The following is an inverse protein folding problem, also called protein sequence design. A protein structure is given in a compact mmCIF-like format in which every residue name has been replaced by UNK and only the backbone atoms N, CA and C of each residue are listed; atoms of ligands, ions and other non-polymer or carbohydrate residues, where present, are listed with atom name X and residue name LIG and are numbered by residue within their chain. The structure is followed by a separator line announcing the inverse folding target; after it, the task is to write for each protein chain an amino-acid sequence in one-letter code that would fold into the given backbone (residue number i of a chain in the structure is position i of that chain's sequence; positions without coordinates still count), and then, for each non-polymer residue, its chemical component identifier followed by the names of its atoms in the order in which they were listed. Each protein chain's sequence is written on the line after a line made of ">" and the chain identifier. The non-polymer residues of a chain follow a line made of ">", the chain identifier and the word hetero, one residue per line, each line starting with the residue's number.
data_IF_342937709853
#
_entry.id   IF_342937709853
#
_cell.length_a   1.000
_cell.length_b   1.000
_cell.length_c   1.000
_cell.angle_alpha   90.00
_cell.angle_beta   90.00
_cell.angle_gamma   90.00
#
_symmetry.space_group_name_H-M   'P 1'
#
loop_
_entity.id
_entity.type
_entity.pdbx_description
1 polymer ?
#
# COMPACT_ATOMS: atom_id res chain seq x y z
N UNK A 1 11.44 40.40 43.18
CA UNK A 1 11.97 39.93 41.97
C UNK A 1 11.14 38.35 41.59
N UNK A 2 10.22 38.25 40.95
CA UNK A 2 9.31 37.29 40.56
C UNK A 2 9.59 36.58 39.38
N UNK A 3 10.49 35.62 39.49
CA UNK A 3 10.82 34.62 38.06
C UNK A 3 9.56 34.30 37.64
N UNK A 4 9.46 34.62 36.13
CA UNK A 4 8.40 34.62 34.94
C UNK A 4 8.11 33.19 35.04
N UNK A 5 7.71 32.21 35.11
CA UNK A 5 7.40 30.17 34.83
C UNK A 5 7.35 30.83 33.31
N UNK A 6 8.01 30.64 32.10
CA UNK A 6 8.13 30.76 31.16
C UNK A 6 7.17 29.02 30.92
N UNK A 7 6.17 29.39 30.01
CA UNK A 7 5.10 28.88 29.66
C UNK A 7 5.56 27.75 28.27
N UNK A 8 6.65 26.74 28.78
CA UNK A 8 6.82 25.35 27.50
C UNK A 8 5.63 25.29 26.95
N UNK A 9 5.78 25.97 25.58
CA UNK A 9 4.94 25.03 24.29
C UNK A 9 4.14 23.66 24.71
N UNK A 10 2.93 23.43 24.72
CA UNK A 10 2.60 21.94 24.63
C UNK A 10 3.12 21.17 23.57
N UNK A 11 4.53 19.92 23.93
CA UNK A 11 4.38 19.24 22.79
C UNK A 11 3.67 18.79 22.18
N UNK A 12 3.91 19.33 20.90
CA UNK A 12 3.50 18.86 19.83
C UNK A 12 3.52 17.26 19.57
N UNK A 13 2.65 16.53 19.90
CA UNK A 13 2.54 15.08 20.24
C UNK A 13 2.75 14.63 17.99
N UNK A 14 4.54 13.92 18.35
CA UNK A 14 4.51 13.94 16.91
C UNK A 14 3.75 12.17 16.82
N UNK A 15 3.32 12.03 15.44
CA UNK A 15 3.03 10.15 15.48
C UNK A 15 3.73 9.97 14.17
N UNK A 16 4.44 8.92 15.06
CA UNK A 16 5.57 7.76 14.25
C UNK A 16 4.65 6.59 14.05
N UNK A 17 5.16 6.52 12.16
CA UNK A 17 4.30 5.10 11.67
C UNK A 17 5.28 4.64 10.95
N UNK A 18 5.30 3.13 11.80
CA UNK A 18 6.08 1.75 10.99
C UNK A 18 5.08 1.61 9.77
N UNK A 19 5.57 1.55 8.37
CA UNK A 19 5.13 0.41 7.91
C UNK A 19 5.96 -0.36 6.66
N UNK A 20 5.23 -1.57 6.21
CA UNK A 20 5.96 -2.95 5.76
C UNK A 20 5.16 -3.35 4.78
N UNK A 21 5.56 -3.50 3.71
CA UNK A 21 5.34 -4.29 2.53
C UNK A 21 6.14 -5.35 1.72
N UNK A 22 5.71 -6.63 1.40
CA UNK A 22 6.37 -7.40 0.79
C UNK A 22 5.28 -8.05 -0.27
N UNK A 23 4.02 -7.23 -0.90
CA UNK A 23 3.18 -7.93 -1.58
C UNK A 23 3.80 -7.89 -3.03
N UNK A 24 4.68 -7.50 -3.06
CA UNK A 24 5.08 -7.66 -4.97
C UNK A 24 6.48 -8.28 -4.42
N UNK A 25 7.69 -8.49 -5.21
CA UNK A 25 9.07 -8.91 -5.06
C UNK A 25 9.92 -8.12 -4.64
N UNK A 26 9.64 -7.05 -3.82
CA UNK A 26 9.94 -5.70 -3.15
C UNK A 26 10.13 -6.56 -1.76
N UNK A 27 11.18 -6.25 -0.73
CA UNK A 27 11.20 -6.05 0.28
C UNK A 27 10.72 -4.19 0.94
N UNK A 28 9.56 -3.66 1.35
CA UNK A 28 9.64 -2.01 1.72
C UNK A 28 9.27 -2.22 3.33
N UNK A 29 10.12 -1.07 3.41
CA UNK A 29 10.18 -0.82 4.76
C UNK A 29 10.14 1.01 5.07
N UNK A 30 9.14 1.11 5.60
CA UNK A 30 8.86 3.19 5.81
C UNK A 30 8.89 3.56 7.10
N UNK A 31 9.55 4.70 7.87
CA UNK A 31 9.27 5.19 8.85
C UNK A 31 8.97 6.69 8.69
N UNK A 32 7.49 6.92 9.03
CA UNK A 32 7.14 8.19 8.79
C UNK A 32 6.71 8.70 10.04
N UNK A 33 7.61 9.86 10.04
CA UNK A 33 7.54 10.62 11.67
C UNK A 33 6.63 12.32 10.88
N UNK A 34 5.36 12.20 11.73
CA UNK A 34 4.18 13.50 11.32
C UNK A 34 4.08 14.39 12.46
N UNK A 35 5.01 15.85 12.61
CA UNK A 35 4.46 16.87 13.82
C UNK A 35 2.80 17.40 13.32
N UNK A 36 2.20 17.26 14.86
CA UNK A 36 0.83 17.78 15.06
C UNK A 36 -0.03 17.02 13.93
N UNK A 37 -1.44 17.49 14.71
CA UNK A 37 -2.70 16.75 14.15
C UNK A 37 -3.11 16.96 12.40
N UNK A 38 -2.51 18.32 12.04
CA UNK A 38 -2.77 19.01 10.76
C UNK A 38 -1.36 19.16 9.74
N UNK A 39 -0.41 18.34 10.26
CA UNK A 39 0.68 18.35 9.06
C UNK A 39 0.70 18.00 7.51
N UNK A 40 0.66 19.27 7.18
CA UNK A 40 0.89 18.84 5.89
C UNK A 40 1.86 17.99 5.24
N UNK A 41 1.96 17.47 4.23
CA UNK A 41 2.93 16.22 3.10
C UNK A 41 4.23 16.71 3.78
N UNK A 42 4.39 18.03 3.34
CA UNK A 42 5.91 18.55 3.24
C UNK A 42 6.26 18.78 4.72
N UNK A 43 5.54 18.61 6.28
CA UNK A 43 6.16 18.15 7.48
C UNK A 43 6.18 17.05 7.48
N UNK A 44 6.29 16.00 6.81
CA UNK A 44 6.49 14.55 7.35
C UNK A 44 8.28 14.64 6.99
N UNK A 45 8.92 13.29 7.81
CA UNK A 45 9.93 12.78 7.35
C UNK A 45 9.81 11.63 7.37
N UNK A 46 10.35 10.90 6.36
CA UNK A 46 10.38 9.95 6.14
C UNK A 46 11.97 8.58 5.85
N UNK A 47 11.61 7.78 6.11
CA UNK A 47 12.66 7.01 6.21
C UNK A 47 12.42 5.58 5.44
N UNK A 48 12.91 5.01 4.42
CA UNK A 48 12.64 4.15 3.91
C UNK A 48 13.80 3.42 3.47
N UNK A 49 13.26 1.62 3.21
CA UNK A 49 14.20 0.95 2.91
C UNK A 49 13.33 0.65 1.59
N UNK A 50 13.64 0.05 0.26
CA UNK A 50 12.83 -0.69 -1.19
C UNK A 50 13.65 -1.13 -1.71
N UNK A 51 14.22 -2.57 -1.40
CA UNK A 51 14.54 -3.72 -2.10
C UNK A 51 14.04 -4.72 -2.54
N UNK A 52 14.91 -5.21 -3.85
CA UNK A 52 14.54 -6.27 -5.07
C UNK A 52 15.09 -7.07 -3.61
N UNK A 53 14.41 -8.20 -3.58
CA UNK A 53 14.37 -9.62 -2.84
C UNK A 53 13.91 -10.33 -2.93
N UNK A 54 12.81 -10.68 -4.07
CA UNK A 54 12.45 -11.76 -4.25
C UNK A 54 11.66 -12.67 -3.25
N UNK A 55 11.77 -13.87 -3.24
CA UNK A 55 11.58 -15.28 -2.56
C UNK A 55 12.25 -14.98 -0.69
N UNK A 56 13.11 -13.92 -0.81
CA UNK A 56 13.84 -13.94 0.46
C UNK A 56 13.50 -12.26 1.44
N UNK A 57 12.25 -11.80 0.96
CA UNK A 57 11.65 -10.91 1.92
C UNK A 57 11.40 -10.80 3.33
N UNK A 58 11.25 -12.20 3.71
CA UNK A 58 11.05 -12.43 4.96
C UNK A 58 12.19 -12.64 6.07
N UNK A 59 13.86 -12.62 5.65
CA UNK A 59 14.70 -12.60 5.84
C UNK A 59 15.12 -10.95 6.15
N UNK A 60 14.43 -10.21 5.40
CA UNK A 60 15.03 -8.72 4.90
C UNK A 60 14.53 -7.71 5.88
N UNK A 61 12.70 -7.64 6.45
CA UNK A 61 12.31 -7.29 6.61
C UNK A 61 12.41 -6.64 7.71
N UNK A 62 13.21 -7.73 8.92
CA UNK A 62 13.11 -7.14 10.67
C UNK A 62 14.66 -6.25 10.76
N UNK A 63 15.61 -6.46 9.74
CA UNK A 63 16.69 -6.14 9.09
C UNK A 63 16.57 -4.45 8.64
N UNK A 64 15.30 -4.42 7.78
CA UNK A 64 14.73 -2.88 7.26
C UNK A 64 14.04 -2.67 8.17
N UNK A 65 13.58 -2.85 8.98
CA UNK A 65 13.10 -1.79 10.41
C UNK A 65 13.92 -1.22 11.33
N UNK A 66 14.86 -2.45 11.63
CA UNK A 66 16.25 -1.66 12.39
C UNK A 66 16.71 -0.72 11.62
N UNK A 67 16.93 -0.89 10.54
CA UNK A 67 18.27 0.74 10.17
C UNK A 67 17.17 1.77 9.44
N UNK A 68 16.19 1.75 9.09
CA UNK A 68 15.03 2.90 9.30
C UNK A 68 14.76 3.69 10.67
N UNK A 69 15.20 2.84 11.76
CA UNK A 69 14.30 3.21 13.09
C UNK A 69 16.07 3.57 13.53
N UNK A 70 17.29 3.06 13.29
CA UNK A 70 18.47 3.65 13.77
C UNK A 70 19.08 5.13 12.98
N UNK A 71 18.58 4.98 11.81
CA UNK A 71 18.58 6.17 10.73
C UNK A 71 17.99 7.83 11.35
N UNK A 72 16.73 6.91 11.71
CA UNK A 72 15.89 8.09 12.08
C UNK A 72 16.13 9.10 13.44
N UNK A 73 16.81 7.78 14.28
CA UNK A 73 17.00 7.93 15.58
C UNK A 73 16.08 7.50 16.69
N UNK A 74 15.51 7.05 16.07
CA UNK A 74 14.14 6.50 17.21
C UNK A 74 14.25 5.64 17.62
N UNK A 75 13.59 5.24 18.43
CA UNK A 75 13.14 4.00 19.14
C UNK A 75 11.82 3.46 18.29
N UNK A 76 11.81 1.73 18.06
CA UNK A 76 10.68 0.75 18.05
C UNK A 76 9.55 1.53 19.19
N UNK A 77 9.88 1.80 20.26
CA UNK A 77 8.83 2.32 21.40
C UNK A 77 8.57 3.45 21.21
N UNK A 78 8.47 4.13 20.12
CA UNK A 78 8.00 5.76 19.50
C UNK A 78 6.80 5.49 18.62
N UNK A 79 7.07 4.41 18.05
CA UNK A 79 6.05 4.30 17.29
C UNK A 79 4.97 4.21 17.64
N UNK A 80 3.75 5.06 16.94
CA UNK A 80 2.03 5.02 17.79
C UNK A 80 1.20 3.94 16.80
N UNK A 81 1.75 3.68 16.07
CA UNK A 81 1.13 2.08 14.74
C UNK A 81 2.29 1.77 13.93
N UNK A 82 1.86 0.24 13.84
CA UNK A 82 2.23 -0.43 12.35
C UNK A 82 1.02 -0.65 11.23
N UNK A 83 1.79 0.01 10.32
CA UNK A 83 1.24 -0.27 8.79
C UNK A 83 1.17 -1.77 8.39
N UNK A 84 0.97 -2.28 7.23
CA UNK A 84 1.51 -3.56 6.30
C UNK A 84 0.69 -3.30 5.17
N UNK A 85 0.94 -3.29 3.94
CA UNK A 85 0.42 -4.08 2.76
C UNK A 85 -0.68 -5.42 3.31
N UNK A 86 -1.98 -4.76 2.98
CA UNK A 86 -2.83 -6.45 3.49
C UNK A 86 -3.07 -7.19 2.25
N UNK A 87 -2.55 -6.61 1.07
CA UNK A 87 -3.29 -6.77 -0.73
C UNK A 87 -4.36 -6.32 -1.02
N UNK A 88 -4.51 -6.51 -2.32
CA UNK A 88 -3.82 -7.68 -3.16
C UNK A 88 -2.83 -8.18 -3.57
N UNK A 89 -2.04 -9.59 -3.82
CA UNK A 89 -0.71 -9.28 -3.91
C UNK A 89 0.05 -10.61 -3.64
N UNK A 90 1.09 -10.80 -3.55
CA UNK A 90 1.80 -12.29 -3.42
C UNK A 90 1.29 -13.04 -2.12
N UNK A 91 0.50 -13.97 -2.20
CA UNK A 91 0.54 -15.12 -1.45
C UNK A 91 1.39 -15.11 -0.07
N UNK A 92 2.42 -15.42 -0.32
CA UNK A 92 3.74 -15.22 0.88
C UNK A 92 3.63 -14.25 1.49
N UNK A 93 4.33 -13.55 0.20
CA UNK A 93 4.72 -11.74 0.96
C UNK A 93 3.15 -11.27 1.60
N UNK A 94 1.80 -11.37 1.39
CA UNK A 94 1.15 -10.70 2.54
C UNK A 94 1.15 -11.11 3.61
N UNK A 95 1.42 -12.76 3.84
CA UNK A 95 1.57 -13.02 5.20
C UNK A 95 2.61 -12.85 5.93
N UNK A 96 3.83 -12.83 4.97
CA UNK A 96 5.41 -12.26 5.62
C UNK A 96 4.95 -10.42 5.98
N UNK A 97 4.44 -9.74 5.63
CA UNK A 97 4.05 -8.56 5.68
C UNK A 97 3.28 -8.55 7.43
N UNK A 98 2.30 -9.16 6.98
CA UNK A 98 0.86 -9.39 8.07
C UNK A 98 1.39 -9.92 9.18
N UNK A 99 2.11 -10.87 9.17
CA UNK A 99 2.59 -11.91 10.63
C UNK A 99 4.32 -11.19 11.51
N UNK A 100 4.63 -10.17 10.51
CA UNK A 100 5.81 -9.23 11.00
C UNK A 100 5.00 -7.93 11.73
N UNK A 101 4.08 -7.50 11.04
CA UNK A 101 3.30 -6.41 11.50
C UNK A 101 2.48 -6.66 13.09
N UNK A 102 1.91 -7.71 12.90
CA UNK A 102 0.90 -8.62 13.80
C UNK A 102 2.26 -8.91 15.03
N UNK A 103 3.10 -9.40 15.24
CA UNK A 103 4.27 -10.01 16.16
C UNK A 103 4.52 -9.00 16.50
N UNK A 104 5.42 -7.07 15.72
CA UNK A 104 5.79 -6.20 16.48
C UNK A 104 4.49 -5.46 17.09
N UNK A 105 3.66 -5.49 16.63
CA UNK A 105 2.37 -4.61 17.10
C UNK A 105 1.82 -5.62 18.45
N UNK A 106 1.78 -6.87 18.61
CA UNK A 106 1.55 -7.20 19.79
C UNK A 106 2.80 -7.08 20.77
N UNK A 107 3.67 -7.39 20.54
CA UNK A 107 5.02 -7.15 21.24
C UNK A 107 4.99 -5.61 22.27
N UNK A 108 4.04 -4.73 21.82
CA UNK A 108 4.70 -3.28 22.32
C UNK A 108 2.84 -2.60 22.30
N UNK A 109 1.62 -3.45 22.34
CA UNK A 109 0.39 -3.28 22.48
C UNK A 109 -0.20 -2.04 21.61
N UNK A 110 1.04 -2.12 20.28
CA UNK A 110 0.23 -1.27 19.46
C UNK A 110 -0.92 -1.29 18.53
N UNK A 111 -1.59 -0.67 17.90
CA UNK A 111 -2.72 -0.96 16.65
C UNK A 111 -1.96 -1.43 15.58
N UNK A 112 -2.47 -1.61 14.45
CA UNK A 112 -2.08 -2.01 13.26
C UNK A 112 -3.10 -1.19 12.25
N UNK A 113 -2.50 -0.88 11.35
CA UNK A 113 -2.97 0.08 9.94
C UNK A 113 -3.22 -1.14 8.92
N UNK A 114 -4.33 -2.10 8.72
CA UNK A 114 -4.34 -2.96 7.43
C UNK A 114 -4.63 -1.44 6.13
N UNK A 115 -3.91 -2.05 4.85
CA UNK A 115 -4.00 -0.67 3.98
C UNK A 115 -4.10 -1.82 2.81
N UNK A 116 -5.02 -1.49 1.74
CA UNK A 116 -5.30 -1.83 0.47
C UNK A 116 -3.64 -2.07 -0.14
N UNK A 117 -3.36 -2.81 -1.46
CA UNK A 117 -2.10 -2.60 -1.84
C UNK A 117 -2.49 -1.68 -3.34
N UNK A 118 -4.13 -1.67 -3.55
CA UNK A 118 -4.21 -1.23 -4.66
C UNK A 118 -4.17 0.34 -4.40
N UNK A 119 -5.29 0.46 -3.32
CA UNK A 119 -4.64 2.08 -3.03
C UNK A 119 -3.08 2.57 -2.31
N UNK A 120 -2.65 1.70 -2.36
CA UNK A 120 -0.93 1.66 -2.35
C UNK A 120 -0.38 2.45 -3.70
N UNK A 121 -0.92 1.48 -4.31
CA UNK A 121 -0.65 1.95 -6.13
C UNK A 121 -1.26 3.49 -6.22
N UNK A 122 -2.55 3.77 -5.89
CA UNK A 122 -3.40 5.21 -6.69
C UNK A 122 -2.57 5.76 -5.32
N UNK A 123 -2.13 5.80 -3.76
CA UNK A 123 -1.33 7.52 -3.31
C UNK A 123 0.11 7.37 -4.18
N UNK A 124 0.45 6.36 -4.69
CA UNK A 124 2.25 6.50 -5.19
C UNK A 124 2.20 7.02 -6.18
N UNK A 125 0.79 6.94 -7.37
CA UNK A 125 0.61 7.89 -7.91
C UNK A 125 0.69 9.52 -7.64
N UNK A 126 -0.55 10.01 -6.77
CA UNK A 126 -0.66 10.56 -6.15
C UNK A 126 0.80 11.39 -5.58
N UNK A 127 1.41 10.87 -5.53
CA UNK A 127 3.00 11.27 -4.87
C UNK A 127 4.13 11.25 -6.01
N UNK A 128 4.06 10.42 -6.74
CA UNK A 128 4.52 10.53 -7.98
C UNK A 128 4.62 11.77 -8.90
N UNK A 129 3.04 12.35 -8.69
CA UNK A 129 2.56 13.41 -9.83
C UNK A 129 3.04 15.14 -8.87
N UNK A 130 3.51 14.89 -7.76
CA UNK A 130 4.03 15.91 -7.10
C UNK A 130 3.23 16.95 -7.35
N UNK A 131 3.61 18.16 -6.83
CA UNK A 131 2.73 19.80 -6.79
C UNK A 131 1.93 20.45 -7.87
N UNK A 132 2.88 20.09 -8.87
CA UNK A 132 2.89 20.93 -10.32
C UNK A 132 2.19 20.22 -11.53
N UNK A 133 2.17 18.78 -11.18
CA UNK A 133 1.62 17.72 -12.47
C UNK A 133 -0.19 17.41 -12.04
N UNK A 134 -0.80 18.73 -11.96
CA UNK A 134 -2.37 18.98 -11.56
C UNK A 134 -2.57 17.35 -11.28
N UNK A 135 -3.27 17.30 -9.45
CA UNK A 135 -3.03 16.15 -8.80
C UNK A 135 -3.94 14.72 -9.11
N UNK A 136 -3.28 13.79 -9.52
CA UNK A 136 -4.16 12.69 -9.57
C UNK A 136 -5.52 12.31 -9.01
N UNK A 137 -6.50 12.89 -9.20
CA UNK A 137 -7.79 12.88 -8.73
C UNK A 137 -8.45 11.71 -8.97
N UNK A 138 -8.32 10.98 -10.34
CA UNK A 138 -8.56 9.80 -10.19
C UNK A 138 -7.54 8.99 -10.83
N UNK A 139 -7.65 7.61 -10.75
CA UNK A 139 -6.90 6.37 -10.44
C UNK A 139 -7.66 4.98 -10.54
N UNK A 140 -7.17 4.58 -11.54
CA UNK A 140 -7.40 2.97 -11.98
C UNK A 140 -5.82 2.65 -11.27
N UNK A 141 -6.57 1.77 -10.41
CA UNK A 141 -4.98 1.27 -9.98
C UNK A 141 -4.98 -0.51 -10.94
N UNK A 142 -4.36 -0.93 -11.22
CA UNK A 142 -4.34 -2.47 -11.99
C UNK A 142 -2.73 -3.18 -11.69
N UNK A 143 -2.93 -4.30 -11.45
CA UNK A 143 -1.89 -5.12 -10.97
C UNK A 143 -1.77 -6.24 -11.45
N UNK A 144 -0.65 -6.74 -12.30
CA UNK A 144 -0.69 -8.09 -12.71
C UNK A 144 -1.53 -9.28 -11.47
N UNK A 145 -1.76 -10.09 -11.85
CA UNK A 145 -2.75 -10.92 -10.80
C UNK A 145 -2.60 -12.15 -10.98
N UNK A 146 -1.06 -12.48 -12.12
CA UNK A 146 -0.73 -13.65 -12.88
C UNK A 146 -2.27 -14.39 -13.30
N UNK A 147 -1.55 -15.50 -13.67
CA UNK A 147 -2.62 -16.87 -14.29
C UNK A 147 -4.15 -15.65 -15.53
N UNK A 148 -3.09 -14.61 -16.27
CA UNK A 148 -3.46 -13.82 -17.13
C UNK A 148 -5.05 -12.74 -16.85
N UNK A 149 -4.78 -12.77 -14.94
CA UNK A 149 -5.72 -11.72 -14.31
C UNK A 149 -4.93 -11.03 -13.74
N UNK A 150 -6.27 -9.62 -13.88
CA UNK A 150 -5.80 -8.56 -13.30
C UNK A 150 -6.31 -7.67 -11.99
N UNK A 151 -5.46 -7.47 -10.86
CA UNK A 151 -6.43 -7.40 -10.00
C UNK A 151 -6.61 -5.58 -10.17
N UNK A 152 -7.15 -4.99 -10.08
CA UNK A 152 -7.65 -3.28 -9.87
C UNK A 152 -8.82 -3.01 -9.19
N UNK A 153 -8.77 -1.68 -9.24
CA UNK A 153 -9.75 -1.08 -8.12
C UNK A 153 -9.47 0.50 -8.83
N UNK A 154 -10.83 1.34 -8.72
CA UNK A 154 -11.13 2.55 -9.13
C UNK A 154 -10.86 3.17 -7.93
N UNK A 155 -10.18 4.54 -7.82
CA UNK A 155 -10.17 5.46 -6.30
C UNK A 155 -10.30 6.75 -7.19
N UNK A 156 -10.86 7.77 -6.03
CA UNK A 156 -11.16 9.11 -6.50
C UNK A 156 -10.55 9.71 -5.06
N UNK A 157 -9.96 10.62 -5.31
CA UNK A 157 -9.38 11.83 -4.30
C UNK A 157 -10.21 12.68 -3.71
N UNK A 158 -10.60 13.01 -2.56
CA UNK A 158 -11.44 13.86 -2.39
C UNK A 158 -10.65 15.08 -1.31
N UNK A 159 -10.73 15.96 -2.20
CA UNK A 159 -9.96 17.21 -1.12
C UNK A 159 -10.20 17.83 -0.27
N UNK A 160 -11.48 17.91 -0.13
CA UNK A 160 -12.59 18.33 1.09
C UNK A 160 -12.43 17.15 2.37
N UNK A 161 -12.32 16.28 2.13
CA UNK A 161 -11.60 14.78 3.11
C UNK A 161 -9.98 14.62 2.86
N UNK A 162 -9.62 15.17 2.09
CA UNK A 162 -8.01 14.92 2.04
C UNK A 162 -7.30 13.46 2.15
N UNK A 163 -8.75 12.75 1.50
CA UNK A 163 -8.45 10.60 1.56
C UNK A 163 -9.01 10.62 0.11
N UNK A 164 -8.27 8.98 0.30
CA UNK A 164 -9.31 8.31 -1.41
C UNK A 164 -10.94 7.74 -0.82
N UNK A 165 -11.69 8.21 -2.11
CA UNK A 165 -12.69 7.05 -2.20
C UNK A 165 -12.77 5.97 -3.31
N UNK A 166 -12.98 4.67 -2.49
CA UNK A 166 -13.15 3.34 -3.21
C UNK A 166 -14.41 3.83 -4.16
N UNK A 167 -14.34 3.53 -5.31
CA UNK A 167 -15.78 3.98 -6.68
C UNK A 167 -15.80 2.62 -6.98
N UNK A 168 -14.87 1.64 -7.16
CA UNK A 168 -14.73 -0.03 -7.52
C UNK A 168 -14.10 -0.25 -6.15
N UNK A 169 -14.22 -1.04 -5.22
CA UNK A 169 -13.75 -1.85 -4.86
C UNK A 169 -12.03 -3.13 -5.43
N UNK A 170 -11.53 -3.28 -4.69
CA UNK A 170 -10.32 -4.18 -5.26
C UNK A 170 -11.45 -5.41 -5.77
N UNK A 171 -10.93 -5.71 -6.94
CA UNK A 171 -11.82 -6.80 -7.49
C UNK A 171 -10.59 -7.83 -8.30
N UNK A 172 -10.80 -8.98 -9.13
CA UNK A 172 -10.03 -9.69 -9.91
C UNK A 172 -10.62 -9.44 -11.53
N UNK A 173 -10.05 -9.46 -12.36
CA UNK A 173 -10.84 -9.60 -13.50
C UNK A 173 -9.69 -10.21 -14.83
N UNK A 174 -10.23 -10.93 -16.08
CA UNK A 174 -9.60 -10.59 -17.08
C UNK A 174 -9.76 -9.07 -17.71
N UNK A 175 -7.99 -9.42 -18.53
CA UNK A 175 -7.21 -8.15 -18.90
C UNK A 175 -8.15 -7.02 -19.43
N UNK A 176 -9.61 -7.87 -20.54
CA UNK A 176 -10.15 -7.21 -21.10
C UNK A 176 -11.73 -6.83 -20.63
N UNK A 177 -11.77 -7.44 -19.38
CA UNK A 177 -13.06 -7.24 -18.20
C UNK A 177 -12.49 -6.23 -17.58
N UNK A 178 -11.82 -5.24 -17.24
CA UNK A 178 -11.24 -4.04 -16.70
C UNK A 178 -12.09 -2.98 -16.88
N UNK A 179 -13.03 -2.22 -16.13
CA UNK A 179 -13.67 -1.55 -16.69
C UNK A 179 -13.19 -0.31 -16.23
N UNK A 180 -12.43 0.67 -17.84
CA UNK A 180 -11.96 2.17 -17.08
C UNK A 180 -13.40 3.04 -16.82
N UNK A 181 -12.45 3.82 -16.01
CA UNK A 181 -13.74 5.11 -15.82
C UNK A 181 -14.10 5.89 -16.70
N UNK A 182 -14.94 6.57 -16.88
CA UNK A 182 -15.39 7.67 -17.76
C UNK A 182 -14.84 9.01 -17.67
N UNK A 183 -14.24 9.18 -16.48
CA UNK A 183 -13.86 10.58 -16.50
C UNK A 183 -12.02 10.54 -16.49
N UNK A 184 -11.18 11.42 -16.97
CA UNK A 184 -10.35 11.42 -16.66
C UNK A 184 -9.07 10.64 -15.84
N UNK A 185 -8.25 10.03 -16.05
CA UNK A 185 -7.73 8.81 -15.10
C UNK A 185 -6.51 8.81 -15.11
N UNK A 186 -5.86 8.72 -14.12
CA UNK A 186 -4.28 7.79 -14.25
C UNK A 186 -4.28 6.24 -13.79
N UNK A 187 -3.32 5.80 -15.13
CA UNK A 187 -3.47 4.08 -14.73
C UNK A 187 -2.14 3.72 -14.28
N UNK A 188 -2.77 3.66 -12.93
CA UNK A 188 -1.59 3.03 -11.79
C UNK A 188 -1.18 1.76 -11.87
N UNK A 189 -0.02 1.43 -11.94
CA UNK A 189 0.43 -0.27 -11.91
C UNK A 189 1.38 -0.74 -13.03
N UNK A 190 1.92 -2.09 -12.82
CA UNK A 190 2.14 -3.14 -14.10
C UNK A 190 1.14 -3.77 -14.42
N UNK A 191 -0.13 -4.08 -14.89
CA UNK A 191 -0.84 -4.31 -15.24
C UNK A 191 -0.55 -4.02 -16.94
N UNK A 192 -0.68 -2.40 -16.82
CA UNK A 192 0.19 -1.95 -18.60
C UNK A 192 1.05 -2.37 -19.20
N UNK A 193 2.12 -2.73 -18.46
CA UNK A 193 3.33 -3.35 -19.04
C UNK A 193 2.85 -4.77 -19.22
N UNK A 194 2.67 -5.24 -18.29
CA UNK A 194 2.45 -6.62 -18.67
C UNK A 194 0.69 -7.32 -19.86
N UNK A 195 0.37 -6.38 -20.14
CA UNK A 195 -1.02 -6.77 -20.90
C UNK A 195 -1.26 -5.86 -22.43
N UNK A 196 -0.52 -4.56 -22.29
CA UNK A 196 -0.80 -3.95 -22.96
C UNK A 196 -2.11 -3.68 -23.71
N UNK A 197 -2.54 -3.91 -24.85
CA UNK A 197 -3.28 -3.31 -25.77
C UNK A 197 -4.52 -4.70 -25.24
N UNK A 198 -4.14 -5.60 -24.89
CA UNK A 198 -5.29 -6.86 -23.99
C UNK A 198 -5.76 -6.12 -22.65
N UNK A 199 -5.23 -5.03 -22.46
CA UNK A 199 -5.65 -4.00 -21.00
C UNK A 199 -6.57 -2.47 -21.70
N UNK A 200 -7.84 -2.67 -22.32
CA UNK A 200 -8.00 -1.40 -22.83
C UNK A 200 -8.36 -0.37 -22.13
N UNK A 201 -8.44 -0.10 -20.84
CA UNK A 201 -8.10 1.12 -20.16
C UNK A 201 -6.46 1.37 -20.17
N UNK A 202 -5.86 0.96 -21.17
CA UNK A 202 -4.56 1.21 -21.47
C UNK A 202 -4.69 3.15 -22.82
N UNK A 203 -5.60 2.29 -23.35
CA UNK A 203 -5.61 3.39 -24.27
C UNK A 203 -6.95 5.19 -24.56
N UNK A 204 -7.32 4.41 -22.51
CA UNK A 204 -8.41 5.70 -22.29
C UNK A 204 -7.87 6.72 -21.11
N UNK A 205 -6.53 5.61 -20.89
CA UNK A 205 -5.76 6.28 -19.55
C UNK A 205 -5.53 8.02 -20.22
N UNK A 206 -5.37 9.14 -19.25
CA UNK A 206 -4.36 10.39 -19.48
C UNK A 206 -3.20 10.13 -19.42
N UNK A 207 -3.14 9.14 -18.38
CA UNK A 207 -1.06 8.95 -18.18
C UNK A 207 -1.37 7.44 -17.43
N UNK A 208 -0.41 6.96 -18.18
CA UNK A 208 -0.26 5.15 -17.44
C UNK A 208 1.58 6.13 -16.44
N UNK A 209 1.62 5.28 -15.47
CA UNK A 209 2.16 5.38 -13.44
C UNK A 209 2.55 3.54 -13.87
N UNK A 210 3.36 3.44 -14.84
CA UNK A 210 3.77 1.93 -14.49
C UNK A 210 4.77 1.58 -12.98
N UNK A 211 5.34 2.26 -12.82
CA UNK A 211 6.10 2.63 -11.30
C UNK A 211 5.20 2.71 -9.98
N UNK A 212 3.84 3.36 -10.18
CA UNK A 212 3.16 3.37 -8.81
C UNK A 212 2.75 2.11 -8.26
N UNK A 213 3.63 1.49 -7.75
CA UNK A 213 3.62 -0.15 -6.95
C UNK A 213 3.37 0.08 -5.94
N UNK A 214 2.52 -1.10 -5.26
CA UNK A 214 2.48 -0.96 -3.28
C UNK A 214 4.24 -0.54 -2.82
N UNK A 215 4.39 -0.25 -1.93
CA UNK A 215 5.79 0.17 -1.29
C UNK A 215 5.15 0.46 0.13
N UNK A 216 5.99 0.71 0.63
CA UNK A 216 5.89 0.76 2.52
C UNK A 216 5.78 2.81 2.87
N UNK A 217 5.95 3.61 1.43
CA UNK A 217 5.93 4.73 1.41
C UNK A 217 4.49 5.41 1.63
N UNK A 218 3.92 4.69 0.33
CA UNK A 218 2.11 5.14 0.66
C UNK A 218 1.48 4.13 1.01
N UNK A 219 1.57 3.24 1.72
CA UNK A 219 1.06 2.88 2.57
C UNK A 219 1.21 3.47 3.67
N UNK A 220 2.50 4.08 3.96
CA UNK A 220 2.44 5.04 5.71
C UNK A 220 1.61 6.27 5.30
N UNK A 221 1.75 6.63 4.32
CA UNK A 221 1.00 8.03 3.90
C UNK A 221 -0.81 7.68 4.05
N UNK A 222 -1.39 6.77 3.75
CA UNK A 222 -2.21 6.15 3.64
C UNK A 222 -2.67 5.47 5.02
N UNK A 223 -2.31 5.20 5.69
CA UNK A 223 -1.79 4.43 6.87
C UNK A 223 -2.19 5.85 8.25
N UNK A 224 -1.64 7.05 7.94
CA UNK A 224 -1.41 8.17 8.69
C UNK A 224 -2.55 8.70 9.23
N UNK A 225 -3.64 8.96 7.82
CA UNK A 225 -4.46 9.34 7.60
C UNK A 225 -5.85 8.49 8.33
N UNK A 226 -5.71 6.97 8.07
CA UNK A 226 -6.72 6.08 8.47
C UNK A 226 -6.51 5.81 10.06
N UNK A 227 -5.53 6.43 10.82
CA UNK A 227 -4.68 6.21 11.77
C UNK A 227 -5.16 7.57 12.82
N UNK A 228 -5.41 8.59 11.99
CA UNK A 228 -6.04 9.82 12.65
C UNK A 228 -7.39 9.78 12.65
N UNK A 229 -7.95 8.99 11.83
CA UNK A 229 -9.44 9.21 11.75
C UNK A 229 -10.04 8.10 12.64
N UNK A 230 -9.08 7.16 13.69
CA UNK A 230 -9.34 6.05 14.24
C UNK A 230 -9.92 4.69 13.64
N UNK A 231 -9.06 4.36 12.22
CA UNK A 231 -9.34 3.21 11.96
C UNK A 231 -8.34 2.10 11.91
N UNK A 232 -7.47 2.35 12.88
CA UNK A 232 -6.54 1.40 13.40
C UNK A 232 -7.33 0.23 14.15
N UNK A 233 -6.62 -0.83 13.96
CA UNK A 233 -7.32 -1.83 14.25
C UNK A 233 -6.37 -2.37 15.65
N UNK A 234 -6.89 -3.70 16.08
CA UNK A 234 -6.39 -4.46 17.61
C UNK A 234 -5.52 -5.16 16.62
N UNK A 235 -3.68 -5.93 17.12
CA UNK A 235 -2.98 -6.40 16.34
C UNK A 235 -3.37 -7.29 15.95
N UNK A 236 -4.73 -8.11 16.43
CA UNK A 236 -4.99 -9.76 17.10
C UNK A 236 -5.83 -9.55 15.54
N UNK A 237 -6.47 -8.82 15.20
CA UNK A 237 -7.10 -8.23 14.01
C UNK A 237 -6.63 -7.99 12.62
N UNK A 238 -4.84 -8.41 12.46
CA UNK A 238 -4.49 -7.85 11.36
C UNK A 238 -4.55 -9.05 10.51
N UNK A 239 -4.83 -8.84 9.25
CA UNK A 239 -5.43 -10.32 8.65
C UNK A 239 -4.89 -9.54 7.41
N UNK A 240 -4.45 -10.46 5.98
CA UNK A 240 -4.45 -10.18 4.75
C UNK A 240 -5.47 -10.35 3.92
N UNK A 241 -5.79 -9.77 2.95
CA UNK A 241 -7.19 -9.31 2.04
C UNK A 241 -6.78 -10.14 0.96
N UNK A 242 -7.71 -11.41 0.34
CA UNK A 242 -7.87 -11.89 -0.10
C UNK A 242 -8.74 -11.65 -0.90
N UNK A 243 -8.59 -11.15 -2.45
CA UNK A 243 -9.73 -10.69 -3.18
C UNK A 243 -9.56 -12.02 -4.81
N UNK A 244 -8.92 -13.40 -4.47
CA UNK A 244 -8.88 -14.17 -5.33
C UNK A 244 -9.31 -15.15 -4.13
N UNK A 245 -10.62 -15.86 -4.36
CA UNK A 245 -10.78 -16.88 -4.04
C UNK A 245 -10.16 -18.17 -3.77
N UNK A 246 -10.05 -18.77 -5.01
CA UNK A 246 -9.49 -20.02 -5.49
C UNK A 246 -7.71 -19.45 -5.85
N UNK A 247 -7.18 -20.13 -5.07
CA UNK A 247 -5.03 -19.90 -4.92
C UNK A 247 -4.94 -20.88 -6.26
N UNK A 248 -5.76 -22.06 -6.03
CA UNK A 248 -4.54 -23.07 -7.34
C UNK A 248 -6.31 -24.27 -7.73
N UNK A 249 -5.89 -24.35 -8.91
CA UNK A 249 -6.89 -25.70 -9.60
C UNK A 249 -6.57 -26.88 -8.84
N UNK A 250 -7.62 -27.16 -8.62
CA UNK A 250 -8.00 -28.80 -8.61
C UNK A 250 -7.01 -29.67 -9.18
N UNK A 251 -6.89 -30.63 -8.77
CA UNK A 251 -6.74 -31.71 -10.07
C UNK A 251 -6.98 -32.18 -11.14
N UNK A 252 -8.84 -31.96 -10.59
CA UNK A 252 -9.58 -32.38 -11.40
C UNK A 252 -9.84 -31.18 -12.56
N UNK A 253 -9.71 -30.09 -12.12
CA UNK A 253 -9.55 -28.60 -12.95
C UNK A 253 -8.35 -28.84 -13.90
N UNK A 254 -7.05 -29.13 -13.27
CA UNK A 254 -6.05 -29.00 -14.34
C UNK A 254 -5.85 -30.38 -15.45
N UNK A 255 -6.62 -31.78 -15.30
CA UNK A 255 -6.66 -32.52 -16.07
C UNK A 255 -7.67 -32.42 -16.97
N UNK A 256 -9.00 -31.26 -16.91
CA UNK A 256 -9.95 -30.84 -18.07
C UNK A 256 -9.39 -29.80 -18.36
N UNK A 257 -8.60 -29.09 -17.91
CA UNK A 257 -8.21 -28.13 -18.86
C UNK A 257 -6.88 -28.50 -19.88
N UNK A 258 -6.26 -29.52 -19.45
CA UNK A 258 -5.40 -30.27 -20.25
C UNK A 258 -5.86 -31.37 -21.37
N UNK A 259 -7.29 -31.89 -20.91
CA UNK A 259 -8.19 -32.57 -22.25
C UNK A 259 -8.78 -31.45 -23.20
N UNK A 260 -9.13 -30.26 -22.75
CA UNK A 260 -9.48 -29.09 -24.09
C UNK A 260 -8.48 -28.50 -24.68
N UNK A 261 -6.90 -28.23 -24.25
CA UNK A 261 -5.83 -27.72 -24.83
C UNK A 261 -5.45 -28.84 -25.42
N UNK A 262 -5.30 -30.50 -25.50
CA UNK A 262 -4.87 -31.39 -26.21
C UNK A 262 -5.21 -31.50 -28.07
N UNK A 263 -6.37 -30.56 -28.22
CA UNK A 263 -6.75 -30.81 -29.47
C UNK A 263 -6.81 -29.62 -31.16
N UNK A 264 -4.98 -29.68 -31.03
CA UNK A 264 -4.58 -28.68 -32.13
C UNK A 264 -3.59 -29.29 -32.18
#
# INVERSE_FOLDING_TARGET
>A
VRAGRRITMSAMTQTVLLAIDTSTEFCSVALLAADGPTADAASFRTWVRHERTGAVSSTRVLPAVREVLDEAGLAFADCNAIAFGAGPGSFTGLRTATGVAQGLAFGRALPVVPVGTLLACAEAARLNAGAAAGRATRVLAALDARMDEVYWADYAWDDAAGDWQALVPASLAAPADVRAPDAPFVLAGNAAAVFGERLPACARARAIDANALPHALPIAHVALRAYRAGRAVPADRAAPEYVRDKVAQTTAERLAARADGGGR
#
